data_IF_175130453840
#
_entry.id   IF_175130453840
#
_cell.length_a   1.000
_cell.length_b   1.000
_cell.length_c   1.000
_cell.angle_alpha   90.00
_cell.angle_beta   90.00
_cell.angle_gamma   90.00
#
_symmetry.space_group_name_H-M   'P 1'
#
loop_
_entity.id
_entity.type
_entity.pdbx_description
1 polymer ?
#
# COMPACT_ATOMS: atom_id res chain seq x y z
N UNK A 1 -20.17 7.67 -4.11
CA UNK A 1 -20.44 6.16 -2.91
C UNK A 1 -19.51 5.15 -3.82
N UNK A 2 -18.18 4.35 -2.91
CA UNK A 2 -17.63 3.62 -3.89
C UNK A 2 -16.86 3.51 -5.00
N UNK A 3 -16.02 4.50 -5.61
CA UNK A 3 -15.30 4.60 -6.62
C UNK A 3 -14.36 4.27 -6.21
N UNK A 4 -14.26 2.79 -7.10
CA UNK A 4 -12.54 1.91 -6.94
C UNK A 4 -11.49 2.37 -6.85
N UNK A 5 -11.47 3.57 -6.94
CA UNK A 5 -10.39 4.76 -6.46
C UNK A 5 -9.67 4.74 -5.39
N UNK A 6 -10.80 4.57 -4.58
CA UNK A 6 -10.49 5.39 -3.33
C UNK A 6 -11.80 4.41 -2.03
N UNK A 7 -11.17 3.43 -1.18
CA UNK A 7 -12.03 3.38 0.07
C UNK A 7 -11.80 4.19 1.36
N UNK A 8 -13.11 4.35 1.44
CA UNK A 8 -13.59 5.24 2.80
C UNK A 8 -14.50 4.53 3.81
N UNK A 9 -14.86 3.22 3.48
CA UNK A 9 -15.91 2.42 3.89
C UNK A 9 -16.27 2.48 5.28
N UNK A 10 -14.51 2.13 5.74
CA UNK A 10 -14.11 1.93 7.37
C UNK A 10 -14.45 3.04 7.98
N UNK A 11 -14.46 4.72 7.79
CA UNK A 11 -14.80 5.85 8.11
C UNK A 11 -16.36 5.54 8.98
N UNK A 12 -17.15 5.17 7.69
CA UNK A 12 -19.00 5.46 8.07
C UNK A 12 -19.40 4.50 9.26
N UNK A 13 -18.27 3.34 9.23
CA UNK A 13 -18.42 2.59 10.43
C UNK A 13 -17.78 2.45 11.63
N UNK A 14 -16.99 3.83 11.75
CA UNK A 14 -16.53 4.31 12.98
C UNK A 14 -15.29 3.98 13.04
N UNK A 15 -14.45 3.20 12.33
CA UNK A 15 -13.00 2.74 12.45
C UNK A 15 -12.27 3.75 12.09
N UNK A 16 -11.25 4.20 13.02
CA UNK A 16 -10.36 5.10 12.77
C UNK A 16 -9.20 4.53 12.28
N UNK A 17 -8.42 5.28 11.12
CA UNK A 17 -6.70 4.95 11.13
C UNK A 17 -5.94 4.94 11.75
N UNK A 18 -5.01 4.03 11.94
CA UNK A 18 -4.03 4.01 12.43
C UNK A 18 -2.58 3.69 12.04
N UNK A 19 -1.11 3.84 12.47
CA UNK A 19 -0.19 4.09 11.42
C UNK A 19 0.94 3.33 12.50
N UNK A 20 1.13 2.32 12.37
CA UNK A 20 2.73 2.30 13.33
C UNK A 20 3.65 2.39 12.51
N UNK A 21 4.93 3.14 13.09
CA UNK A 21 6.62 2.88 12.22
C UNK A 21 6.97 1.41 13.02
N UNK A 22 7.59 1.01 11.58
CA UNK A 22 8.47 -0.18 12.18
C UNK A 22 9.55 0.13 12.80
N UNK A 23 10.11 1.22 12.62
CA UNK A 23 11.42 1.84 14.19
C UNK A 23 10.60 1.61 15.70
N UNK A 24 9.02 1.97 15.58
CA UNK A 24 9.07 1.94 16.82
C UNK A 24 8.89 0.47 17.61
N UNK A 25 8.66 -0.66 16.43
CA UNK A 25 8.03 -2.10 17.05
C UNK A 25 9.27 -2.35 18.17
N UNK A 26 8.73 -2.94 19.25
CA UNK A 26 9.81 -3.45 20.43
C UNK A 26 10.36 -4.57 20.16
N UNK A 27 9.66 -5.35 19.65
CA UNK A 27 10.17 -6.90 19.43
C UNK A 27 9.66 -6.99 17.57
N UNK A 28 10.44 -8.58 17.89
CA UNK A 28 9.92 -9.08 15.86
C UNK A 28 8.41 -9.54 15.74
N UNK A 29 8.25 -10.19 16.99
CA UNK A 29 6.73 -10.62 17.23
C UNK A 29 6.00 -9.48 17.45
N UNK A 30 6.04 -8.31 17.68
CA UNK A 30 5.03 -6.70 17.85
C UNK A 30 4.65 -6.46 16.28
N UNK A 31 6.28 -6.79 15.76
CA UNK A 31 5.97 -6.22 14.00
C UNK A 31 5.60 -7.08 13.32
N UNK A 32 5.43 -8.37 13.41
CA UNK A 32 5.08 -9.28 13.05
C UNK A 32 3.22 -9.30 13.32
N UNK A 33 2.73 -9.06 14.11
CA UNK A 33 1.39 -8.85 14.93
C UNK A 33 0.59 -7.54 13.75
N UNK A 34 1.58 -6.74 13.90
CA UNK A 34 1.07 -5.50 13.00
C UNK A 34 1.19 -5.51 11.37
N UNK A 35 2.35 -6.53 10.71
CA UNK A 35 2.23 -6.82 9.69
C UNK A 35 0.71 -7.79 9.05
N UNK A 36 0.45 -8.41 10.12
CA UNK A 36 -0.46 -9.89 9.97
C UNK A 36 -1.88 -9.18 9.65
N UNK A 37 -1.88 -8.15 11.27
CA UNK A 37 -3.10 -7.07 10.80
C UNK A 37 -3.51 -5.97 9.68
N UNK A 38 -2.72 -5.59 8.65
CA UNK A 38 -2.68 -5.14 7.62
C UNK A 38 -3.45 -5.78 6.69
N UNK A 39 -3.31 -7.15 6.50
CA UNK A 39 -4.61 -8.08 5.56
C UNK A 39 -5.53 -8.62 6.30
N UNK A 40 -5.98 -8.24 7.59
CA UNK A 40 -7.10 -8.68 8.12
C UNK A 40 -8.42 -8.25 8.10
N UNK A 41 -8.78 -8.93 6.72
CA UNK A 41 -10.55 -8.77 6.27
C UNK A 41 -11.50 -9.82 6.58
N UNK A 42 -12.14 -9.73 7.99
CA UNK A 42 -13.04 -10.66 8.09
C UNK A 42 -13.98 -10.83 7.26
N UNK A 43 -14.98 -12.22 6.66
CA UNK A 43 -14.18 -13.17 7.67
C UNK A 43 -14.01 -14.08 7.36
N UNK A 44 -12.97 -13.52 6.26
CA UNK A 44 -11.89 -14.00 5.37
C UNK A 44 -10.74 -14.38 5.90
N UNK A 45 -10.56 -13.53 7.00
CA UNK A 45 -9.28 -13.73 8.22
C UNK A 45 -9.54 -12.73 9.18
N UNK A 46 -8.63 -13.52 10.55
CA UNK A 46 -9.17 -13.29 11.38
C UNK A 46 -8.84 -11.80 12.08
N UNK A 47 -9.60 -11.42 12.89
CA UNK A 47 -9.11 -9.79 13.63
C UNK A 47 -8.02 -9.74 13.91
N UNK A 48 -6.42 -8.84 13.74
CA UNK A 48 -5.95 -8.56 14.05
C UNK A 48 -5.08 -7.64 15.14
N UNK A 49 -4.43 -7.93 16.27
CA UNK A 49 -4.13 -7.54 17.58
C UNK A 49 -2.96 -6.75 17.20
N UNK A 50 -2.70 -5.46 17.38
CA UNK A 50 -1.92 -4.77 17.52
C UNK A 50 -2.02 -3.72 18.96
N UNK A 51 -0.62 -4.02 19.50
CA UNK A 51 -0.52 -2.91 20.50
C UNK A 51 -2.10 -3.18 21.33
N UNK A 52 -2.24 -4.55 21.44
CA UNK A 52 -4.09 -4.64 22.69
C UNK A 52 -4.85 -4.24 22.04
N UNK A 53 -4.88 -4.00 20.88
CA UNK A 53 -6.51 -3.14 20.09
C UNK A 53 -6.40 -4.06 19.16
N UNK A 54 -7.54 -4.42 18.78
CA UNK A 54 -8.40 -4.84 17.87
C UNK A 54 -7.92 -4.27 15.85
N UNK A 55 -7.27 -4.61 15.49
CA UNK A 55 -7.10 -4.01 14.25
C UNK A 55 -7.22 -4.83 12.60
N UNK A 56 -7.51 -3.77 11.83
CA UNK A 56 -8.35 -4.69 10.41
C UNK A 56 -7.27 -3.93 9.69
N UNK A 57 -7.71 -4.45 8.20
CA UNK A 57 -6.87 -3.75 6.94
C UNK A 57 -7.28 -2.31 6.63
N UNK A 58 -6.23 -1.71 6.97
CA UNK A 58 -6.00 -0.23 6.96
C UNK A 58 -6.62 0.35 5.16
N UNK A 59 -6.82 -0.42 4.16
CA UNK A 59 -7.22 -0.08 3.34
C UNK A 59 -8.74 -0.09 2.77
N UNK A 60 -9.88 -0.42 4.24
CA UNK A 60 -11.31 -0.21 4.37
C UNK A 60 -11.49 1.39 4.85
N UNK A 61 -10.22 1.84 5.35
CA UNK A 61 -9.98 3.21 5.36
C UNK A 61 -9.50 3.70 4.88
N UNK A 62 -8.33 3.84 4.12
CA UNK A 62 -7.06 4.82 3.29
C UNK A 62 -6.58 3.77 2.11
N UNK A 63 -6.89 3.57 1.24
CA UNK A 63 -6.18 3.14 0.13
C UNK A 63 -6.45 3.69 -1.07
N UNK A 64 -5.84 4.16 -2.27
CA UNK A 64 -4.40 4.52 -1.17
C UNK A 64 -4.49 5.82 -0.28
N UNK A 65 -3.31 5.16 0.41
CA UNK A 65 -2.42 6.01 2.19
C UNK A 65 -3.18 7.74 1.82
N UNK A 66 -3.64 8.10 1.23
CA UNK A 66 -4.30 9.75 0.86
C UNK A 66 -3.96 10.68 2.60
N UNK A 67 -4.46 10.33 3.42
CA UNK A 67 -4.30 11.17 4.76
C UNK A 67 -3.16 11.42 5.33
N UNK A 68 -2.42 10.77 5.03
CA UNK A 68 -0.84 10.29 5.27
C UNK A 68 -0.20 10.56 4.71
N UNK A 69 -0.43 10.56 2.80
CA UNK A 69 -0.01 11.37 1.90
C UNK A 69 -0.29 12.87 2.47
N UNK A 70 -1.55 13.40 2.52
CA UNK A 70 -1.65 14.61 2.83
C UNK A 70 -0.67 15.50 4.16
N UNK A 71 -0.86 14.44 4.84
CA UNK A 71 -0.26 14.73 6.66
C UNK A 71 1.76 15.30 5.85
N UNK A 72 1.57 14.47 5.47
CA UNK A 72 3.41 14.18 5.03
C UNK A 72 4.12 15.40 3.93
N UNK A 73 2.73 15.55 3.03
CA UNK A 73 3.04 16.54 1.84
C UNK A 73 2.77 18.00 2.77
N UNK A 74 1.86 18.02 3.61
CA UNK A 74 1.67 19.53 4.41
C UNK A 74 3.26 19.70 5.11
N UNK A 75 3.87 18.51 5.74
CA UNK A 75 4.92 18.55 6.21
C UNK A 75 5.88 19.03 5.13
N UNK A 76 5.90 19.30 4.07
CA UNK A 76 7.02 19.49 2.92
C UNK A 76 8.12 17.76 2.70
N UNK A 77 7.67 16.86 3.66
CA UNK A 77 8.34 15.73 3.47
C UNK A 77 7.74 15.06 1.57
N UNK A 78 9.01 14.56 0.76
CA UNK A 78 9.17 13.70 -0.36
C UNK A 78 8.35 12.62 -0.19
N UNK A 79 7.27 12.23 -0.80
CA UNK A 79 7.15 10.60 -0.66
C UNK A 79 7.04 10.21 -2.10
N UNK A 80 7.25 8.76 -2.25
CA UNK A 80 7.67 7.84 -3.17
C UNK A 80 6.22 6.74 -3.00
N UNK A 81 5.15 6.76 -3.93
CA UNK A 81 4.17 5.75 -3.60
C UNK A 81 4.14 4.50 -4.97
N UNK A 82 4.80 3.61 -4.62
CA UNK A 82 4.46 2.48 -5.44
C UNK A 82 3.07 2.35 -5.13
N UNK A 83 2.27 1.91 -6.58
CA UNK A 83 1.28 1.44 -6.79
C UNK A 83 1.19 -0.53 -7.42
N UNK A 84 0.50 -1.24 -7.28
CA UNK A 84 0.09 -2.39 -7.89
C UNK A 84 -0.99 -2.48 -8.95
N UNK A 85 -1.53 -0.92 -9.10
CA UNK A 85 -2.63 -0.73 -9.99
C UNK A 85 -1.81 0.07 -11.32
N UNK A 86 -2.13 -0.16 -12.37
CA UNK A 86 -1.70 0.42 -14.05
C UNK A 86 -2.55 1.80 -14.31
N UNK A 87 -3.61 1.57 -13.37
CA UNK A 87 -4.97 2.58 -13.49
C UNK A 87 -4.34 3.97 -12.57
N UNK A 88 -4.51 5.08 -13.05
CA UNK A 88 -4.14 6.07 -12.10
C UNK A 88 -5.23 6.41 -11.72
N UNK A 89 -5.49 6.21 -10.71
CA UNK A 89 -6.25 6.83 -9.24
C UNK A 89 -5.83 7.76 -8.63
N UNK A 90 -4.20 8.01 -8.76
CA UNK A 90 -3.46 9.17 -8.14
C UNK A 90 -2.43 9.41 -8.52
N UNK A 91 -1.96 11.04 -8.89
CA UNK A 91 -0.96 11.66 -9.94
C UNK A 91 0.27 12.26 -9.05
N UNK A 92 0.93 12.07 -9.62
CA UNK A 92 2.15 12.90 -9.13
C UNK A 92 2.26 14.06 -8.77
N UNK A 93 3.05 14.68 -8.35
CA UNK A 93 2.87 16.07 -7.30
C UNK A 93 4.70 16.43 -7.05
N UNK A 94 4.96 17.91 -7.37
CA UNK A 94 6.07 18.42 -6.85
C UNK A 94 7.16 17.11 -5.30
N UNK A 95 6.07 17.29 -3.66
CA UNK A 95 6.07 16.55 -3.27
C UNK A 95 5.94 14.75 -3.32
N UNK A 96 5.43 14.41 -4.21
CA UNK A 96 4.77 13.11 -4.36
C UNK A 96 5.58 12.63 -5.64
N UNK A 97 6.06 11.44 -5.78
CA UNK A 97 6.61 10.58 -6.84
C UNK A 97 5.32 9.17 -6.79
N UNK A 98 4.62 8.91 -7.76
CA UNK A 98 3.96 7.97 -8.10
C UNK A 98 4.67 6.77 -9.44
N UNK A 99 5.13 5.55 -8.92
CA UNK A 99 5.39 4.67 -9.86
C UNK A 99 4.21 3.86 -9.94
N UNK A 100 4.46 3.10 -10.56
CA UNK A 100 3.40 2.14 -11.52
C UNK A 100 3.75 0.94 -11.83
N UNK A 101 3.05 -0.14 -12.44
CA UNK A 101 3.08 -1.10 -13.73
C UNK A 101 3.33 -0.63 -14.57
N UNK A 102 4.47 -0.88 -15.89
CA UNK A 102 4.04 -0.67 -17.17
C UNK A 102 3.51 -1.48 -17.63
N UNK A 103 2.79 -2.72 -17.19
CA UNK A 103 1.77 -3.31 -17.51
C UNK A 103 0.77 -3.91 -16.82
N UNK A 104 -0.97 -4.20 -16.91
CA UNK A 104 -1.66 -4.62 -15.93
C UNK A 104 -1.23 -6.06 -15.46
N UNK A 105 -0.88 -6.16 -14.46
CA UNK A 105 -0.87 -7.00 -13.03
C UNK A 105 -2.18 -8.32 -13.46
N UNK A 106 -1.59 -9.25 -13.88
CA UNK A 106 -2.80 -10.28 -14.16
C UNK A 106 -3.08 -10.89 -12.70
N UNK A 107 -2.01 -11.06 -12.38
CA UNK A 107 -2.46 -11.84 -10.42
C UNK A 107 -3.47 -10.46 -9.86
N UNK A 108 -4.57 -11.35 -8.44
CA UNK A 108 -5.05 -10.42 -7.80
C UNK A 108 -4.33 -11.16 -6.60
N UNK A 109 -5.26 -10.71 -5.46
CA UNK A 109 -5.07 -10.95 -3.57
C UNK A 109 -5.36 -12.01 -3.66
N UNK A 110 -6.20 -13.15 -4.05
CA UNK A 110 -6.36 -14.55 -3.96
C UNK A 110 -6.09 -15.54 -5.16
N UNK A 111 -4.72 -14.92 -5.66
CA UNK A 111 -4.13 -15.47 -6.52
C UNK A 111 -2.64 -16.19 -5.65
N UNK A 112 -2.90 -17.60 -5.36
CA UNK A 112 -2.24 -18.23 -4.34
C UNK A 112 -1.49 -19.18 -5.01
N UNK A 113 -2.22 -20.19 -5.78
CA UNK A 113 -1.75 -21.29 -6.93
C UNK A 113 -1.07 -21.14 -8.00
N UNK A 114 -1.31 -19.85 -8.60
CA UNK A 114 -0.87 -19.51 -10.03
C UNK A 114 0.78 -19.06 -9.76
N UNK A 115 1.70 -20.01 -9.77
CA UNK A 115 3.27 -19.93 -9.54
C UNK A 115 4.14 -18.77 -11.02
N UNK A 116 3.61 -19.01 -12.13
CA UNK A 116 3.56 -18.74 -13.44
C UNK A 116 3.31 -17.01 -13.23
N UNK A 117 2.13 -16.94 -12.92
CA UNK A 117 1.12 -15.71 -13.11
C UNK A 117 2.35 -15.00 -11.66
N UNK A 118 2.61 -15.00 -10.86
CA UNK A 118 3.38 -14.80 -10.09
C UNK A 118 4.74 -14.60 -9.67
N UNK A 119 5.05 -15.01 -10.97
CA UNK A 119 6.35 -15.04 -10.86
C UNK A 119 6.93 -13.70 -12.04
N UNK A 120 5.75 -13.81 -12.76
CA UNK A 120 5.09 -12.65 -14.42
C UNK A 120 5.61 -11.98 -13.56
N UNK A 121 5.09 -11.64 -12.29
CA UNK A 121 3.98 -9.98 -11.61
C UNK A 121 6.03 -9.57 -11.28
N UNK A 122 6.48 -10.35 -10.36
CA UNK A 122 7.59 -10.46 -9.99
C UNK A 122 8.48 -9.44 -10.89
N UNK A 123 8.62 -9.91 -12.13
CA UNK A 123 9.74 -9.77 -12.98
C UNK A 123 8.85 -8.44 -13.67
N UNK A 124 8.22 -8.26 -13.94
CA UNK A 124 7.04 -7.01 -14.43
C UNK A 124 8.06 -6.08 -13.23
N UNK A 125 7.82 -6.09 -11.80
CA UNK A 125 8.61 -5.09 -11.05
C UNK A 125 9.45 -5.19 -10.86
N UNK A 126 10.51 -6.09 -10.88
CA UNK A 126 11.98 -5.83 -11.16
C UNK A 126 12.29 -4.89 -12.79
N UNK A 127 11.47 -5.04 -13.88
CA UNK A 127 11.96 -4.44 -14.86
C UNK A 127 11.86 -2.81 -15.13
N UNK A 128 10.16 -2.56 -14.13
CA UNK A 128 9.80 -1.17 -14.13
C UNK A 128 11.08 -0.42 -12.66
N UNK A 129 11.20 -1.29 -11.42
CA UNK A 129 12.36 -0.72 -10.49
C UNK A 129 13.13 -0.30 -11.10
N UNK A 130 13.99 -1.14 -12.23
CA UNK A 130 15.13 -0.98 -12.86
C UNK A 130 15.34 0.63 -13.80
N UNK A 131 13.72 0.33 -14.38
CA UNK A 131 13.94 1.63 -15.21
C UNK A 131 13.93 3.08 -14.35
N UNK A 132 13.04 2.96 -13.33
CA UNK A 132 12.91 4.22 -12.41
C UNK A 132 14.33 4.46 -11.64
N UNK A 133 14.76 3.36 -11.10
CA UNK A 133 16.07 4.02 -10.98
C UNK A 133 17.42 4.24 -11.85
N UNK A 134 17.20 4.10 -12.81
CA UNK A 134 18.02 4.90 -14.65
C UNK A 134 17.30 6.10 -14.11
N UNK A 135 16.29 6.25 -14.55
CA UNK A 135 15.37 7.80 -14.68
C UNK A 135 16.06 8.67 -13.47
N UNK A 136 16.21 7.81 -12.24
CA UNK A 136 16.67 8.94 -10.98
C UNK A 136 18.10 9.06 -11.27
N UNK A 137 18.87 8.19 -11.58
CA UNK A 137 20.53 8.79 -12.27
C UNK A 137 20.37 9.45 -13.50
N UNK A 138 19.64 9.48 -13.99
CA UNK A 138 19.64 10.74 -15.22
C UNK A 138 18.93 12.19 -14.94
N UNK A 139 18.53 11.85 -14.12
CA UNK A 139 17.88 13.67 -13.32
C UNK A 139 16.60 13.18 -13.91
N UNK A 140 15.54 12.21 -14.61
CA UNK A 140 14.37 12.53 -14.86
C UNK A 140 13.55 11.56 -13.94
N UNK A 141 12.81 12.19 -12.94
CA UNK A 141 11.76 11.54 -12.22
C UNK A 141 11.04 10.05 -12.59
#
# INVERSE_FOLDING_TARGET
>A
ITGAAHSRAGLYLGLKPDWLSTHAARSPSELADALMATAAVPPFMPIGQVNGRAALDGGLVDNPPLIRLAEAEAGGARTLVLSTRSARPLESTALRTVVRPSEPIRVNKFTVTDAAGLNAAYQLGLNDGATFAKGLAAGEP
#
